data_IF_185988855603
#
_entry.id   IF_185988855603
#
_cell.length_a   1.000
_cell.length_b   1.000
_cell.length_c   1.000
_cell.angle_alpha   90.00
_cell.angle_beta   90.00
_cell.angle_gamma   90.00
#
_symmetry.space_group_name_H-M   'P 1'
#
loop_
_entity.id
_entity.type
_entity.pdbx_description
1 polymer ?
#
# COMPACT_ATOMS: atom_id res chain seq x y z
N UNK A 1 -8.71 -15.16 -6.28
CA UNK A 1 -8.79 -14.74 -5.14
C UNK A 1 -7.67 -13.24 -5.19
N UNK A 2 -8.64 -12.58 -4.52
CA UNK A 2 -7.65 -11.33 -4.11
C UNK A 2 -6.70 -11.33 -2.43
N UNK A 3 -5.55 -11.67 -2.35
CA UNK A 3 -4.74 -11.53 -1.42
C UNK A 3 -5.12 -10.22 -0.21
N UNK A 4 -5.44 -10.74 0.70
CA UNK A 4 -5.73 -9.54 1.94
C UNK A 4 -4.61 -8.53 1.61
N UNK A 5 -4.70 -7.30 2.20
CA UNK A 5 -3.69 -6.42 2.53
C UNK A 5 -2.33 -6.94 3.92
N UNK A 6 -1.21 -6.59 2.77
CA UNK A 6 -0.13 -7.47 4.46
C UNK A 6 -0.37 -7.08 5.57
N UNK A 7 -0.29 -8.88 6.03
CA UNK A 7 -0.82 -9.03 6.95
C UNK A 7 1.11 -9.45 7.71
N UNK A 8 1.55 -8.73 7.31
CA UNK A 8 3.09 -8.69 8.62
C UNK A 8 3.26 -7.28 9.26
N UNK A 9 3.75 -7.57 10.11
CA UNK A 9 4.14 -6.18 10.83
C UNK A 9 5.39 -5.79 10.32
N UNK A 10 4.36 -3.79 10.49
CA UNK A 10 5.27 -2.73 9.59
C UNK A 10 4.91 -2.77 8.50
N UNK A 11 3.87 -3.33 7.67
CA UNK A 11 3.06 -2.89 6.82
C UNK A 11 1.77 -1.64 7.45
N UNK A 12 1.70 -0.81 6.43
CA UNK A 12 0.97 0.15 6.35
C UNK A 12 0.03 -0.10 5.51
N UNK A 13 -1.28 0.28 6.49
CA UNK A 13 -2.67 0.41 5.65
C UNK A 13 -3.30 1.63 6.27
N UNK A 14 -4.30 1.68 5.65
CA UNK A 14 -5.40 2.45 5.93
C UNK A 14 -6.92 2.12 5.82
N UNK A 15 -8.34 2.73 6.59
CA UNK A 15 -9.09 2.71 6.72
C UNK A 15 -9.92 3.44 6.35
N UNK A 16 -11.19 3.27 6.02
CA UNK A 16 -12.51 4.36 5.84
C UNK A 16 -12.93 3.94 6.88
N UNK A 17 -13.46 4.96 7.86
CA UNK A 17 -13.94 5.03 9.04
C UNK A 17 -15.41 6.02 8.72
N UNK A 18 -16.44 5.85 9.66
CA UNK A 18 -18.12 6.57 9.82
C UNK A 18 -17.93 8.21 8.81
N UNK A 19 -17.02 8.50 9.44
CA UNK A 19 -16.69 10.10 8.95
C UNK A 19 -16.78 10.07 7.59
N UNK A 20 -16.45 8.98 6.76
CA UNK A 20 -15.96 9.02 5.57
C UNK A 20 -14.47 9.27 5.14
N UNK A 21 -13.55 9.68 6.03
CA UNK A 21 -12.15 10.09 5.84
C UNK A 21 -11.44 8.76 6.31
N UNK A 22 -10.31 8.58 5.70
CA UNK A 22 -9.11 7.37 5.62
C UNK A 22 -7.96 7.94 6.32
N UNK A 23 -7.76 6.78 7.74
CA UNK A 23 -6.94 7.30 8.59
C UNK A 23 -5.99 5.88 8.23
N UNK A 24 -4.56 6.73 8.08
CA UNK A 24 -3.48 5.55 7.67
C UNK A 24 -3.58 5.19 9.37
N UNK A 25 -2.40 3.44 9.09
CA UNK A 25 -2.05 2.77 10.04
C UNK A 25 -1.09 1.92 9.91
N UNK A 26 -0.05 1.21 10.80
CA UNK A 26 0.44 0.39 10.68
C UNK A 26 0.25 -0.65 11.67
N UNK A 27 0.91 -1.99 10.88
CA UNK A 27 0.46 -3.62 11.64
C UNK A 27 1.24 -3.65 12.40
N UNK A 28 1.20 -3.55 14.14
CA UNK A 28 2.23 -3.50 14.69
C UNK A 28 2.75 -5.05 15.46
N UNK A 29 1.37 -5.75 15.14
CA UNK A 29 1.55 -7.33 15.36
C UNK A 29 0.67 -7.91 15.12
N UNK A 30 1.11 -9.11 14.53
CA UNK A 30 0.57 -10.11 14.15
C UNK A 30 0.77 -11.46 14.86
N UNK A 31 -0.05 -12.14 15.39
CA UNK A 31 -0.73 -12.92 16.28
C UNK A 31 -1.51 -14.03 16.20
N UNK A 32 -1.29 -15.17 15.36
CA UNK A 32 -1.89 -15.75 14.39
C UNK A 32 -2.70 -17.05 15.09
N UNK A 33 -2.88 -17.19 16.50
CA UNK A 33 -3.44 -17.96 17.15
C UNK A 33 -4.53 -17.51 17.71
N UNK A 34 -4.70 -16.17 17.56
CA UNK A 34 -5.62 -15.18 18.74
C UNK A 34 -7.06 -14.87 17.34
N UNK A 35 -7.83 -14.94 17.68
CA UNK A 35 -9.58 -14.44 16.75
C UNK A 35 -8.98 -12.84 16.03
N UNK A 36 -8.59 -12.06 16.97
CA UNK A 36 -8.18 -11.01 15.98
C UNK A 36 -6.67 -10.90 16.07
N UNK A 37 -6.02 -11.77 15.04
CA UNK A 37 -4.68 -11.98 14.85
C UNK A 37 -3.94 -10.66 14.00
N UNK A 38 -4.80 -9.12 13.75
CA UNK A 38 -3.82 -8.87 13.09
C UNK A 38 -4.05 -7.15 14.01
N UNK A 39 -2.98 -6.69 14.79
CA UNK A 39 -2.94 -5.40 15.25
C UNK A 39 -2.59 -4.14 14.68
N UNK A 40 -3.49 -2.78 14.61
CA UNK A 40 -3.03 -1.88 13.83
C UNK A 40 -2.91 -1.06 14.54
N UNK A 41 -1.64 0.09 14.84
CA UNK A 41 -1.98 1.17 15.20
C UNK A 41 -2.12 2.18 14.03
N UNK A 42 -3.12 3.01 14.67
CA UNK A 42 -3.23 4.62 14.07
C UNK A 42 -2.71 5.68 14.40
N UNK A 43 -2.43 6.54 12.92
CA UNK A 43 -1.50 7.35 13.10
C UNK A 43 -2.19 8.68 14.26
N UNK A 44 -3.30 8.72 14.63
CA UNK A 44 -4.16 9.81 16.05
C UNK A 44 -4.00 9.05 17.28
N UNK A 45 -2.82 7.93 17.00
CA UNK A 45 -2.83 7.09 18.45
C UNK A 45 -3.45 5.86 18.70
N UNK A 46 -4.86 5.50 17.99
CA UNK A 46 -5.61 4.42 18.61
C UNK A 46 -5.02 3.43 17.94
N UNK A 47 -5.55 2.37 18.51
CA UNK A 47 -4.91 0.78 18.01
C UNK A 47 -5.82 -0.23 18.20
N UNK A 48 -6.15 -1.02 17.15
CA UNK A 48 -7.75 -1.21 16.62
C UNK A 48 -6.77 -3.37 16.28
N UNK A 49 -7.38 -4.21 16.99
CA UNK A 49 -7.43 -5.58 16.34
C UNK A 49 -8.42 -5.98 15.53
N UNK A 50 -7.75 -7.06 14.52
CA UNK A 50 -8.80 -7.33 13.33
C UNK A 50 -8.82 -8.78 12.96
N UNK A 51 -9.75 -9.58 12.69
CA UNK A 51 -9.96 -10.68 12.28
C UNK A 51 -9.25 -10.81 10.53
N UNK A 52 -9.05 -12.11 10.27
CA UNK A 52 -8.22 -11.84 8.46
C UNK A 52 -9.36 -11.57 7.65
N UNK A 53 -10.67 -11.86 8.19
CA UNK A 53 -11.59 -11.30 7.05
C UNK A 53 -12.08 -9.58 7.44
N UNK A 54 -11.75 -9.25 8.72
CA UNK A 54 -12.04 -7.69 9.12
C UNK A 54 -10.67 -7.04 8.03
N UNK A 55 -9.84 -7.48 8.09
CA UNK A 55 -8.13 -7.35 7.30
C UNK A 55 -8.57 -7.56 5.91
N UNK A 56 -9.29 -8.27 5.19
CA UNK A 56 -9.54 -7.90 3.94
C UNK A 56 -10.71 -7.11 3.44
N UNK A 57 -11.52 -6.74 3.71
CA UNK A 57 -13.13 -5.72 4.08
C UNK A 57 -12.99 -4.62 4.29
N UNK A 58 -11.67 -4.24 5.58
CA UNK A 58 -12.02 -2.70 5.90
C UNK A 58 -10.66 -2.32 5.83
N UNK A 59 -9.68 -3.20 5.91
CA UNK A 59 -8.05 -2.52 5.73
C UNK A 59 -7.82 -2.43 3.84
N UNK A 60 -7.29 -1.31 3.44
CA UNK A 60 -6.63 -1.44 2.13
C UNK A 60 -4.73 -1.15 2.65
N UNK A 61 -4.19 -1.42 1.82
CA UNK A 61 -2.85 -1.01 1.63
C UNK A 61 -2.66 0.70 1.88
N UNK A 62 -1.66 0.73 2.43
CA UNK A 62 -1.32 2.16 2.09
C UNK A 62 0.70 2.39 1.65
N UNK A 63 0.51 2.59 0.82
CA UNK A 63 1.79 2.86 0.26
C UNK A 63 1.69 4.16 0.12
N UNK A 64 2.72 5.06 1.34
CA UNK A 64 2.92 6.34 1.37
C UNK A 64 3.85 6.95 -0.19
N UNK A 65 4.15 8.08 -0.78
CA UNK A 65 4.63 8.31 -1.79
C UNK A 65 5.93 8.28 -1.75
N UNK A 66 6.82 8.09 -0.36
CA UNK A 66 8.10 8.59 0.31
C UNK A 66 8.46 6.62 0.04
N UNK A 67 7.35 5.83 0.43
CA UNK A 67 7.56 4.29 0.71
C UNK A 67 7.49 3.83 -1.08
N UNK A 68 6.93 4.31 -1.84
CA UNK A 68 7.07 3.78 -3.24
C UNK A 68 8.40 4.38 -4.52
N UNK A 69 8.59 5.73 -4.00
CA UNK A 69 10.10 5.55 -4.65
C UNK A 69 11.14 4.84 -4.12
N UNK A 70 12.19 4.40 -5.05
CA UNK A 70 13.42 2.85 -5.24
C UNK A 70 12.56 1.68 -5.43
N UNK A 71 11.30 1.47 -5.27
CA UNK A 71 10.35 0.23 -5.74
C UNK A 71 10.62 0.00 -7.10
N UNK A 72 10.82 -1.16 -6.99
CA UNK A 72 11.11 -1.92 -8.50
C UNK A 72 9.20 -2.79 -8.91
N UNK A 73 9.41 -1.63 -10.34
CA UNK A 73 7.93 -2.17 -10.95
C UNK A 73 7.46 -2.53 -11.92
N UNK A 74 6.46 -3.23 -12.75
CA UNK A 74 6.92 -3.83 -13.91
C UNK A 74 4.95 -3.29 -14.46
N UNK A 75 5.08 -2.49 -15.87
CA UNK A 75 3.92 -2.07 -16.83
C UNK A 75 3.95 -3.08 -18.15
N UNK A 76 2.43 -3.21 -18.23
CA UNK A 76 2.47 -4.05 -19.61
C UNK A 76 2.15 -2.89 -20.85
N UNK A 77 2.97 -2.49 -21.56
CA UNK A 77 3.17 -1.54 -22.98
C UNK A 77 1.73 -1.84 -24.04
N UNK A 78 1.61 -1.06 -24.82
CA UNK A 78 0.20 -1.30 -26.04
C UNK A 78 0.95 -2.42 -26.79
N UNK A 79 2.49 -3.04 -26.78
CA UNK A 79 3.18 -3.48 -27.61
C UNK A 79 2.78 -5.11 -27.10
N UNK A 80 1.99 -5.35 -25.71
CA UNK A 80 1.75 -6.59 -24.87
C UNK A 80 3.12 -7.17 -24.43
N UNK A 81 3.87 -6.08 -24.52
CA UNK A 81 5.93 -6.51 -23.58
C UNK A 81 5.48 -5.68 -22.33
N UNK A 82 6.45 -6.50 -21.10
CA UNK A 82 6.84 -5.87 -19.91
C UNK A 82 7.43 -4.99 -19.48
N UNK A 83 7.53 -3.54 -19.28
CA UNK A 83 9.20 -3.25 -19.06
C UNK A 83 9.15 -3.01 -17.56
N UNK A 84 10.09 -3.17 -16.93
CA UNK A 84 10.44 -3.41 -15.17
C UNK A 84 11.39 -1.80 -15.52
N UNK A 85 10.82 -1.52 -14.53
CA UNK A 85 11.40 0.39 -13.65
C UNK A 85 11.53 0.18 -12.42
N UNK A 86 11.96 1.49 -11.60
CA UNK A 86 12.08 2.43 -10.83
C UNK A 86 11.58 3.22 -10.67
N UNK A 87 10.57 3.55 -9.64
CA UNK A 87 9.76 4.63 -9.47
C UNK A 87 10.91 5.75 -8.87
N UNK A 88 11.15 6.66 -9.04
CA UNK A 88 12.14 8.00 -9.35
C UNK A 88 11.61 8.76 -8.57
N UNK A 89 9.76 8.83 -8.56
CA UNK A 89 9.52 10.33 -7.69
C UNK A 89 7.47 9.81 -7.93
N UNK A 90 7.21 10.02 -6.48
CA UNK A 90 5.50 10.19 -6.36
C UNK A 90 5.80 11.52 -5.82
N UNK A 91 4.75 12.08 -6.23
CA UNK A 91 4.25 13.49 -6.59
C UNK A 91 2.42 13.51 -6.18
N UNK A 92 1.81 13.39 -5.02
CA UNK A 92 0.43 12.89 -4.87
C UNK A 92 -0.04 14.04 -5.51
N UNK A 93 0.34 15.26 -4.94
CA UNK A 93 -0.52 16.59 -6.00
C UNK A 93 -0.65 16.61 -7.32
N UNK A 94 0.17 15.86 -8.06
CA UNK A 94 0.63 16.15 -9.58
C UNK A 94 -0.84 15.38 -10.19
N UNK A 95 -1.11 15.52 -11.50
CA UNK A 95 -1.86 14.68 -12.68
C UNK A 95 -1.67 13.27 -12.41
N UNK A 96 0.18 13.09 -12.97
CA UNK A 96 0.67 12.26 -13.11
C UNK A 96 1.39 11.58 -11.54
N UNK A 97 1.16 11.03 -10.73
CA UNK A 97 1.57 11.35 -9.41
C UNK A 97 2.43 10.15 -9.13
N UNK A 98 3.02 9.79 -10.07
CA UNK A 98 3.91 8.21 -10.05
C UNK A 98 5.16 9.07 -11.30
N UNK A 99 6.26 8.86 -11.18
CA UNK A 99 7.55 8.79 -12.38
C UNK A 99 8.06 7.62 -11.92
N UNK A 100 8.24 6.93 -13.34
CA UNK A 100 9.05 5.34 -13.19
C UNK A 100 10.04 5.54 -14.09
N UNK A 101 11.55 5.31 -13.99
CA UNK A 101 12.56 4.96 -14.84
C UNK A 101 12.70 3.65 -15.32
N UNK A 102 12.61 3.25 -16.44
CA UNK A 102 12.33 1.98 -17.04
C UNK A 102 13.81 1.60 -17.04
N UNK A 103 14.56 0.27 -17.33
CA UNK A 103 15.43 -0.14 -17.28
C UNK A 103 16.46 -0.14 -18.44
N UNK A 104 15.60 0.47 -19.71
CA UNK A 104 15.73 0.75 -20.86
C UNK A 104 16.51 1.96 -20.76
N UNK A 105 16.54 3.00 -20.18
CA UNK A 105 16.40 4.49 -19.96
C UNK A 105 15.45 5.43 -20.14
N UNK A 106 14.10 5.16 -20.60
CA UNK A 106 13.09 5.68 -20.52
C UNK A 106 12.45 6.34 -19.21
N UNK A 107 11.76 7.15 -19.15
CA UNK A 107 10.89 8.26 -17.99
C UNK A 107 9.51 8.46 -18.09
N UNK A 108 8.74 7.78 -17.64
CA UNK A 108 7.40 7.82 -17.89
C UNK A 108 6.71 8.30 -16.22
N UNK A 109 5.75 9.49 -16.43
CA UNK A 109 4.94 9.92 -15.03
C UNK A 109 3.78 9.43 -15.38
N UNK A 110 2.77 8.43 -14.17
CA UNK A 110 1.43 8.12 -14.44
C UNK A 110 0.72 8.65 -13.29
#
# INVERSE_FOLDING_TARGET
>A
AHMPPCMVVGCRVRKRFLDGKLYAGTVVDVSPADPFPVTVEYEDGDVESYSVEDVRDQLELYLPPGMMVGRRVRKRFEDGKLYAGWVVDVSPADRFPVTVKYDDGDVESY
#
